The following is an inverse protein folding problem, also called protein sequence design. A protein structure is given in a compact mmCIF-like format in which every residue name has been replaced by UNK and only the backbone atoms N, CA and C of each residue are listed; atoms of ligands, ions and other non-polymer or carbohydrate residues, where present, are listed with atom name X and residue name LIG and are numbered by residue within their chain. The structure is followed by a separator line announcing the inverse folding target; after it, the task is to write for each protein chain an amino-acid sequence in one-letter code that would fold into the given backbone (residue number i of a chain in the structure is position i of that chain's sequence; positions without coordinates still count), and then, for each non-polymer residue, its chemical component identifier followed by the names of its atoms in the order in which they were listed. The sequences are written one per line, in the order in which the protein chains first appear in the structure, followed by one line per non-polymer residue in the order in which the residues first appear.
data_IF_612520949838
#
_entry.id   IF_612520949838
#
_cell.length_a   1.000
_cell.length_b   1.000
_cell.length_c   1.000
_cell.angle_alpha   90.00
_cell.angle_beta   90.00
_cell.angle_gamma   90.00
#
_symmetry.space_group_name_H-M   'P 1'
#
loop_
_entity.id
_entity.type
_entity.pdbx_description
1 polymer ?
#
# COMPACT_ATOMS: atom_id res chain seq x y z
N UNK A 1 0.00 -26.72 -17.56
CA UNK A 1 1.22 -27.62 -17.90
C UNK A 1 0.59 -29.03 -16.69
N UNK A 2 0.66 -30.14 -16.73
CA UNK A 2 0.38 -31.33 -15.83
C UNK A 2 1.86 -31.73 -15.38
N UNK A 3 1.66 -32.00 -13.80
CA UNK A 3 3.00 -32.67 -13.30
C UNK A 3 2.49 -33.48 -12.48
N UNK A 4 3.59 -34.92 -12.78
CA UNK A 4 3.06 -35.94 -12.54
C UNK A 4 3.18 -36.37 -10.60
N UNK A 5 3.04 -37.20 -9.85
CA UNK A 5 2.63 -37.38 -8.65
C UNK A 5 3.66 -38.30 -8.61
N UNK A 6 4.67 -38.55 -8.76
CA UNK A 6 5.91 -39.27 -8.24
C UNK A 6 7.27 -38.48 -8.00
N UNK A 7 7.29 -37.66 -6.40
CA UNK A 7 8.58 -36.89 -6.55
C UNK A 7 9.77 -37.31 -6.11
N UNK A 8 10.30 -38.73 -6.67
CA UNK A 8 10.99 -39.65 -6.46
C UNK A 8 11.47 -39.53 -8.01
N UNK A 9 10.96 -39.42 -9.42
CA UNK A 9 11.59 -39.01 -10.50
C UNK A 9 12.35 -38.65 -10.74
N UNK A 10 13.91 -38.84 -11.41
CA UNK A 10 14.66 -37.99 -12.02
C UNK A 10 14.46 -38.55 -13.72
N UNK A 11 14.54 -37.87 -14.61
CA UNK A 11 14.90 -38.14 -16.26
C UNK A 11 16.02 -37.87 -16.27
N UNK A 12 17.25 -38.63 -17.11
CA UNK A 12 18.60 -38.40 -17.95
C UNK A 12 18.56 -37.99 -18.83
N UNK A 13 19.29 -37.59 -19.58
CA UNK A 13 19.90 -36.98 -21.12
C UNK A 13 19.40 -37.96 -22.22
N UNK A 14 18.29 -38.18 -22.76
CA UNK A 14 18.05 -38.91 -23.51
C UNK A 14 17.05 -39.91 -23.59
N UNK A 15 16.14 -40.23 -22.46
CA UNK A 15 14.98 -40.49 -21.65
C UNK A 15 13.69 -39.69 -22.48
N UNK A 16 12.40 -40.59 -22.67
CA UNK A 16 11.53 -40.14 -23.48
C UNK A 16 10.11 -40.76 -22.69
N UNK A 17 9.68 -39.54 -22.41
CA UNK A 17 8.37 -39.66 -21.39
C UNK A 17 7.28 -39.89 -22.16
N UNK A 18 6.34 -41.03 -21.58
CA UNK A 18 5.20 -41.20 -22.36
C UNK A 18 3.90 -41.10 -21.00
N UNK A 19 3.02 -39.94 -21.64
CA UNK A 19 2.00 -39.47 -20.39
C UNK A 19 0.41 -39.84 -21.78
N UNK A 20 -0.56 -40.35 -20.74
CA UNK A 20 -1.42 -40.80 -20.94
C UNK A 20 -2.71 -39.53 -20.44
N UNK A 21 -3.47 -39.39 -21.74
CA UNK A 21 -4.71 -38.73 -21.31
C UNK A 21 -5.47 -38.88 -20.64
N UNK A 22 -6.51 -38.58 -19.64
CA UNK A 22 -7.52 -38.94 -18.97
C UNK A 22 -8.64 -38.21 -18.49
N UNK A 23 -9.45 -37.72 -18.47
CA UNK A 23 -10.88 -37.58 -18.48
C UNK A 23 -12.16 -37.41 -18.27
N UNK A 24 -12.57 -36.88 -17.43
CA UNK A 24 -14.02 -37.25 -16.73
C UNK A 24 -15.04 -37.26 -17.68
N UNK A 25 -16.26 -37.41 -18.15
CA UNK A 25 -16.85 -37.40 -19.07
C UNK A 25 -18.77 -38.26 -18.47
N UNK A 26 -18.97 -36.85 -17.30
CA UNK A 26 -20.42 -37.07 -17.17
C UNK A 26 -20.29 -38.66 -16.77
N UNK A 27 -19.11 -38.44 -15.31
CA UNK A 27 -19.03 -38.87 -13.81
C UNK A 27 -18.64 -40.24 -14.27
N UNK A 28 -17.40 -40.61 -15.83
CA UNK A 28 -16.67 -41.86 -15.74
C UNK A 28 -15.26 -41.20 -16.75
N UNK A 29 -14.47 -41.81 -16.03
CA UNK A 29 -13.04 -41.66 -16.90
C UNK A 29 -12.95 -42.29 -18.17
N UNK A 30 -12.52 -41.34 -19.07
CA UNK A 30 -12.53 -42.09 -20.24
C UNK A 30 -10.94 -41.60 -20.55
N UNK A 31 -10.25 -42.70 -21.36
CA UNK A 31 -8.49 -42.72 -21.51
C UNK A 31 -8.67 -41.94 -23.12
N UNK A 32 -7.61 -41.54 -23.79
CA UNK A 32 -7.41 -41.15 -25.43
C UNK A 32 -6.11 -41.97 -25.42
N UNK A 33 -6.39 -42.10 -26.57
CA UNK A 33 -5.12 -42.51 -27.62
C UNK A 33 -4.41 -41.63 -27.65
N UNK A 34 -2.96 -41.62 -27.79
CA UNK A 34 -1.91 -40.50 -28.06
C UNK A 34 -1.95 -39.74 -29.59
N UNK A 35 -2.40 -40.84 -30.47
CA UNK A 35 -2.95 -40.59 -31.93
C UNK A 35 -3.91 -39.70 -32.42
N UNK A 36 -5.54 -39.88 -30.99
CA UNK A 36 -6.51 -39.09 -31.61
C UNK A 36 -7.05 -37.68 -31.95
N UNK A 37 -6.07 -36.62 -31.23
CA UNK A 37 -5.87 -35.73 -30.57
C UNK A 37 -5.87 -34.43 -31.25
N UNK A 38 -5.58 -35.21 -32.64
CA UNK A 38 -5.04 -33.39 -33.73
C UNK A 38 -5.96 -33.44 -34.88
N UNK A 39 -6.75 -34.71 -35.15
CA UNK A 39 -7.82 -34.29 -35.99
C UNK A 39 -9.29 -33.75 -36.11
N UNK A 40 -10.00 -33.75 -34.40
CA UNK A 40 -10.44 -33.49 -34.02
C UNK A 40 -11.26 -32.39 -33.18
N UNK A 41 -10.05 -31.09 -33.31
CA UNK A 41 -10.61 -29.81 -32.57
C UNK A 41 -10.09 -29.01 -33.73
N UNK A 42 -11.21 -27.90 -34.02
CA UNK A 42 -11.01 -26.36 -34.43
C UNK A 42 -10.41 -25.76 -33.04
N UNK A 43 -9.53 -24.55 -32.58
CA UNK A 43 -8.85 -24.14 -31.74
C UNK A 43 -10.07 -23.03 -30.87
N UNK A 44 -11.15 -23.56 -31.01
CA UNK A 44 -11.95 -22.30 -30.36
C UNK A 44 -12.16 -23.23 -28.42
N UNK A 45 -12.49 -24.38 -28.54
CA UNK A 45 -13.22 -25.51 -27.54
C UNK A 45 -12.53 -25.67 -26.11
N UNK A 46 -11.36 -25.08 -25.85
CA UNK A 46 -11.00 -24.69 -24.57
C UNK A 46 -10.36 -24.10 -24.08
N UNK A 47 -11.14 -23.31 -23.33
CA UNK A 47 -11.06 -21.75 -22.22
C UNK A 47 -11.45 -22.71 -20.74
N UNK A 48 -10.58 -23.31 -20.21
CA UNK A 48 -10.96 -24.03 -18.54
C UNK A 48 -11.72 -22.99 -18.03
N UNK A 49 -13.04 -22.72 -17.85
CA UNK A 49 -13.62 -22.16 -16.61
C UNK A 49 -13.09 -21.95 -14.89
N UNK A 50 -12.15 -23.13 -15.25
CA UNK A 50 -12.04 -22.73 -13.45
C UNK A 50 -10.62 -23.39 -13.70
N UNK A 51 -9.62 -22.61 -14.16
CA UNK A 51 -8.26 -22.57 -13.90
C UNK A 51 -7.72 -22.58 -12.58
N UNK A 52 -7.55 -23.01 -11.27
CA UNK A 52 -7.42 -22.04 -10.56
C UNK A 52 -5.83 -21.88 -10.65
N UNK A 53 -5.19 -20.92 -10.54
CA UNK A 53 -4.11 -20.04 -10.87
C UNK A 53 -3.11 -20.77 -9.66
N UNK A 54 -2.32 -21.82 -9.57
CA UNK A 54 -1.04 -22.50 -8.32
C UNK A 54 -0.31 -21.16 -8.72
N UNK A 55 -0.67 -20.80 -6.94
CA UNK A 55 -0.11 -19.84 -6.15
C UNK A 55 0.93 -20.41 -4.96
N UNK A 56 2.11 -19.99 -4.50
CA UNK A 56 2.66 -20.29 -3.72
C UNK A 56 2.95 -19.45 -2.62
N UNK A 57 2.75 -19.33 -1.22
CA UNK A 57 2.57 -18.05 -0.69
C UNK A 57 4.36 -18.00 -0.29
N UNK A 58 4.50 -16.86 -0.42
CA UNK A 58 6.05 -16.10 -0.63
C UNK A 58 6.26 -15.36 0.59
N UNK A 59 5.67 -14.83 1.46
CA UNK A 59 5.52 -13.97 2.59
C UNK A 59 3.87 -14.18 3.29
N UNK A 60 3.77 -14.12 4.40
CA UNK A 60 2.91 -14.22 5.07
C UNK A 60 3.23 -13.76 6.78
N UNK A 61 2.36 -12.56 7.59
CA UNK A 61 2.62 -12.46 9.04
C UNK A 61 1.08 -12.39 9.36
N UNK A 62 0.76 -12.64 10.60
CA UNK A 62 -0.62 -12.87 11.40
C UNK A 62 -0.56 -12.66 12.53
N UNK A 63 0.53 -11.72 12.77
CA UNK A 63 0.78 -10.68 14.21
C UNK A 63 0.59 -11.14 15.27
N UNK A 64 0.89 -12.99 15.43
CA UNK A 64 0.28 -13.54 16.39
C UNK A 64 1.60 -14.05 17.55
N UNK A 65 2.51 -13.11 17.29
CA UNK A 65 3.58 -13.50 18.06
C UNK A 65 4.36 -11.66 18.07
N UNK A 66 4.90 -11.73 19.78
CA UNK A 66 5.19 -10.54 20.20
C UNK A 66 4.41 -9.26 20.57
N UNK A 67 4.97 -8.74 20.64
CA UNK A 67 4.14 -7.20 21.03
C UNK A 67 4.52 -6.34 19.90
N UNK A 68 5.44 -6.49 18.97
CA UNK A 68 5.58 -5.50 17.99
C UNK A 68 5.88 -5.93 16.58
N UNK A 69 6.01 -5.63 15.22
CA UNK A 69 6.11 -6.06 14.07
C UNK A 69 8.14 -6.96 14.41
N UNK A 70 8.20 -8.38 13.57
CA UNK A 70 8.70 -8.93 13.66
C UNK A 70 9.94 -8.28 12.71
N UNK A 71 11.14 -7.73 13.29
CA UNK A 71 12.25 -7.09 12.19
C UNK A 71 12.79 -7.65 11.79
N UNK A 72 12.88 -9.41 11.69
CA UNK A 72 13.38 -9.76 10.52
C UNK A 72 12.09 -10.08 9.07
N UNK A 73 10.66 -9.17 9.42
CA UNK A 73 10.01 -9.16 8.63
C UNK A 73 9.69 -7.78 7.87
N UNK A 74 10.05 -6.51 9.02
CA UNK A 74 9.69 -5.39 8.45
C UNK A 74 10.92 -4.57 8.93
N UNK A 75 11.09 -3.45 8.63
CA UNK A 75 12.06 -2.45 8.28
C UNK A 75 11.08 -1.38 9.38
N UNK A 76 11.29 -0.49 9.84
CA UNK A 76 10.48 0.93 10.62
C UNK A 76 11.43 1.98 9.90
N UNK A 77 10.57 2.76 9.32
CA UNK A 77 10.44 4.43 9.30
C UNK A 77 11.03 5.03 10.47
N UNK A 78 11.89 5.37 10.89
CA UNK A 78 12.61 6.43 11.86
C UNK A 78 12.74 7.77 11.40
N UNK A 79 11.90 8.97 11.14
CA UNK A 79 12.45 10.03 10.58
C UNK A 79 11.20 11.21 10.47
N UNK A 80 11.35 12.40 10.64
CA UNK A 80 10.65 13.31 10.31
C UNK A 80 10.12 13.96 8.53
N UNK A 81 10.93 12.82 7.64
CA UNK A 81 10.50 13.23 6.31
C UNK A 81 9.20 13.65 5.97
N UNK A 82 8.22 12.96 6.29
CA UNK A 82 6.99 13.06 5.90
C UNK A 82 6.43 13.11 4.41
N UNK A 83 7.29 12.07 3.52
CA UNK A 83 7.10 11.44 2.53
C UNK A 83 6.47 12.49 1.10
N UNK A 84 7.57 13.70 0.89
CA UNK A 84 7.13 15.16 0.12
C UNK A 84 6.28 15.67 0.28
N UNK A 85 4.87 15.08 1.17
CA UNK A 85 3.48 15.53 0.95
C UNK A 85 3.81 17.18 2.32
N UNK A 86 4.66 16.87 3.10
CA UNK A 86 4.74 17.91 4.31
C UNK A 86 4.34 17.31 5.30
N UNK A 87 3.59 16.25 5.83
CA UNK A 87 2.97 15.74 6.64
C UNK A 87 3.42 16.26 7.99
N UNK A 88 2.64 15.82 8.78
CA UNK A 88 2.58 16.75 10.44
C UNK A 88 3.13 16.19 11.33
N UNK A 89 3.61 14.45 10.82
CA UNK A 89 3.91 13.55 11.88
C UNK A 89 5.17 13.45 11.81
N UNK A 90 5.68 13.08 12.52
CA UNK A 90 7.30 12.08 12.80
C UNK A 90 6.86 10.43 12.68
N UNK A 91 7.84 9.66 12.07
CA UNK A 91 7.61 8.39 11.63
C UNK A 91 8.91 7.65 12.87
N UNK A 92 8.33 6.49 14.11
CA UNK A 92 9.22 6.49 15.09
C UNK A 92 9.32 4.80 15.02
N UNK A 93 10.13 4.43 15.57
CA UNK A 93 9.88 2.67 16.14
C UNK A 93 8.88 2.72 17.98
N UNK A 94 8.78 3.10 18.31
CA UNK A 94 7.88 3.37 19.51
C UNK A 94 6.59 2.76 19.57
N UNK A 95 6.55 2.29 20.70
CA UNK A 95 5.38 0.89 21.45
C UNK A 95 4.13 1.41 21.48
N UNK A 96 4.54 2.74 21.24
CA UNK A 96 3.08 3.86 21.27
C UNK A 96 2.43 3.14 19.98
N UNK A 97 2.94 3.94 19.07
CA UNK A 97 2.85 3.69 17.48
C UNK A 97 3.19 2.36 16.60
N UNK A 98 3.46 1.27 16.60
CA UNK A 98 3.33 -0.03 16.38
C UNK A 98 3.34 -0.94 17.53
N UNK A 99 2.56 -1.84 17.27
CA UNK A 99 1.98 -2.61 18.39
C UNK A 99 1.10 -3.92 18.28
N UNK A 100 1.59 -4.80 18.29
CA UNK A 100 0.65 -5.98 18.17
C UNK A 100 -0.23 -6.22 19.23
N UNK A 101 -1.37 -6.45 20.11
CA UNK A 101 -2.45 -6.78 20.17
C UNK A 101 -3.55 -7.73 20.10
N UNK A 102 -3.73 -8.87 20.88
CA UNK A 102 -4.45 -9.74 20.41
C UNK A 102 -4.71 -10.65 18.82
N UNK A 103 -2.99 -10.59 18.59
CA UNK A 103 -2.91 -11.00 17.11
C UNK A 103 -3.01 -10.18 16.27
N UNK A 104 -3.65 -9.06 16.52
CA UNK A 104 -3.38 -7.57 15.44
C UNK A 104 -1.94 -6.53 15.47
N UNK A 105 -2.08 -5.95 14.56
CA UNK A 105 -0.88 -5.36 14.28
C UNK A 105 -1.93 -3.72 14.40
N UNK A 106 -1.22 -3.07 15.10
CA UNK A 106 -1.83 -1.43 15.20
C UNK A 106 -0.82 -0.51 14.73
N UNK A 107 -1.01 0.60 13.47
CA UNK A 107 -0.61 1.73 13.89
C UNK A 107 -1.26 2.60 13.57
N UNK A 108 -0.39 3.48 15.29
CA UNK A 108 -1.61 4.30 16.19
C UNK A 108 -0.77 5.58 15.81
N UNK A 109 -1.22 7.04 15.59
CA UNK A 109 -0.33 8.22 15.89
C UNK A 109 -1.03 8.32 17.32
N UNK A 110 -0.15 9.08 18.08
CA UNK A 110 -0.10 9.65 19.51
C UNK A 110 0.61 11.19 19.11
N UNK A 111 -0.06 11.97 19.90
CA UNK A 111 0.50 13.55 20.49
C UNK A 111 2.31 12.82 20.70
N UNK A 112 3.34 13.83 19.87
CA UNK A 112 4.46 14.00 20.69
C UNK A 112 4.51 14.20 22.15
N UNK A 113 3.74 14.63 22.52
CA UNK A 113 4.11 15.61 23.96
C UNK A 113 3.48 13.95 24.87
N UNK A 114 2.87 13.14 24.50
CA UNK A 114 2.92 11.83 25.08
C UNK A 114 4.09 11.16 25.53
N UNK A 115 5.33 11.39 24.46
CA UNK A 115 6.09 10.80 24.90
C UNK A 115 6.95 11.59 25.90
N UNK A 116 7.70 11.02 26.77
CA UNK A 116 7.92 11.87 28.42
C UNK A 116 9.30 12.44 27.77
N UNK A 117 9.88 11.93 26.84
CA UNK A 117 11.08 12.62 25.78
C UNK A 117 10.60 14.35 25.64
N UNK A 118 9.53 14.92 25.71
CA UNK A 118 8.64 15.99 25.10
C UNK A 118 7.27 16.56 26.02
N UNK A 119 6.97 18.03 26.01
CA UNK A 119 6.32 18.33 26.33
C UNK A 119 6.06 19.38 25.71
N UNK A 120 4.64 20.25 26.33
CA UNK A 120 4.05 21.38 25.17
C UNK A 120 5.69 22.53 24.81
N UNK A 121 6.11 22.82 25.34
CA UNK A 121 7.30 23.54 25.66
C UNK A 121 8.03 23.17 24.42
N UNK A 122 8.78 21.99 24.48
CA UNK A 122 9.74 21.27 23.73
C UNK A 122 9.32 21.73 22.36
N UNK A 123 8.23 21.60 22.07
CA UNK A 123 7.51 21.32 20.55
C UNK A 123 8.11 22.71 20.12
N UNK A 124 8.16 24.02 20.57
CA UNK A 124 8.72 25.22 20.42
C UNK A 124 9.78 25.54 20.44
N UNK A 125 10.34 24.91 21.28
CA UNK A 125 11.86 24.93 21.98
C UNK A 125 13.23 23.83 21.71
N UNK A 126 12.54 22.68 21.66
CA UNK A 126 13.49 21.85 21.67
C UNK A 126 14.12 21.15 21.12
N UNK A 127 14.56 19.92 20.84
CA UNK A 127 15.39 19.77 19.65
C UNK A 127 14.84 18.12 19.60
N UNK A 128 14.35 17.52 18.34
CA UNK A 128 13.93 15.88 18.13
C UNK A 128 15.06 15.80 16.99
N UNK A 129 15.97 14.46 17.70
CA UNK A 129 16.98 14.26 16.84
C UNK A 129 16.94 12.71 16.88
N UNK A 130 16.58 12.40 15.62
CA UNK A 130 16.86 10.61 15.38
C UNK A 130 17.57 9.68 15.62
N UNK A 131 18.41 10.18 15.52
CA UNK A 131 19.61 9.87 15.85
C UNK A 131 20.11 9.34 17.70
N UNK A 132 20.02 10.46 17.99
CA UNK A 132 19.85 10.36 19.68
C UNK A 132 18.80 9.92 20.10
N UNK A 133 17.40 9.58 19.59
CA UNK A 133 16.14 9.37 20.42
C UNK A 133 16.17 7.29 20.17
N UNK A 134 16.99 6.94 18.63
CA UNK A 134 16.56 5.88 18.54
C UNK A 134 17.81 5.23 17.94
N UNK A 135 19.04 5.91 17.83
CA UNK A 135 20.47 5.25 17.57
C UNK A 135 20.32 5.60 15.54
N UNK A 136 19.19 5.49 15.18
CA UNK A 136 19.18 5.66 13.93
C UNK A 136 18.08 6.75 13.25
N UNK A 137 18.12 6.84 11.80
CA UNK A 137 17.29 7.59 10.69
C UNK A 137 17.25 7.02 8.91
N UNK A 138 16.05 6.57 9.02
CA UNK A 138 16.29 5.81 7.37
C UNK A 138 15.91 7.05 6.74
N UNK A 139 16.06 8.05 7.08
CA UNK A 139 15.78 9.57 5.69
C UNK A 139 15.92 10.47 6.32
N UNK A 140 16.83 11.18 5.65
CA UNK A 140 17.83 12.68 6.22
C UNK A 140 17.36 14.11 4.70
N UNK A 141 16.54 13.21 3.89
CA UNK A 141 15.65 14.68 3.31
C UNK A 141 14.86 15.41 4.36
N UNK A 142 14.77 16.69 3.81
CA UNK A 142 14.01 17.62 4.58
C UNK A 142 14.04 17.91 6.28
N UNK A 143 15.28 17.94 5.88
CA UNK A 143 15.75 17.67 7.72
C UNK A 143 14.90 16.85 8.19
N UNK A 144 15.12 15.32 7.85
CA UNK A 144 14.02 14.18 8.50
C UNK A 144 14.77 13.67 9.64
N UNK A 145 15.89 13.77 9.82
CA UNK A 145 16.76 13.15 11.25
C UNK A 145 17.19 14.42 12.12
N UNK A 146 16.78 15.51 11.71
CA UNK A 146 16.39 16.54 13.16
C UNK A 146 16.02 17.84 12.88
N UNK A 147 15.55 18.12 13.56
CA UNK A 147 14.69 19.41 13.67
C UNK A 147 15.03 20.45 15.32
N UNK A 148 14.69 21.43 15.16
CA UNK A 148 14.49 22.26 16.20
C UNK A 148 13.18 23.08 16.43
N UNK A 149 12.74 23.01 17.61
CA UNK A 149 11.42 23.61 17.34
C UNK A 149 11.32 25.63 17.21
N UNK A 150 12.44 26.00 17.40
CA UNK A 150 12.76 27.27 17.22
C UNK A 150 12.64 27.89 15.76
N UNK A 151 13.05 27.08 14.67
CA UNK A 151 13.22 27.07 13.43
C UNK A 151 11.62 26.72 13.15
N UNK A 152 10.83 26.39 13.98
CA UNK A 152 9.29 25.99 13.15
C UNK A 152 8.85 24.68 14.12
N UNK A 153 8.26 24.60 14.51
CA UNK A 153 7.63 23.67 15.51
C UNK A 153 7.78 21.94 15.48
N UNK A 154 8.16 21.40 15.92
CA UNK A 154 8.29 19.86 15.74
C UNK A 154 7.39 19.26 15.92
N UNK A 155 7.58 17.92 14.91
CA UNK A 155 5.87 17.45 14.27
C UNK A 155 5.54 17.04 15.64
N UNK A 156 4.16 17.40 15.95
CA UNK A 156 3.34 17.90 17.09
C UNK A 156 2.51 16.07 17.28
N UNK A 157 2.67 14.86 16.64
CA UNK A 157 2.58 13.98 16.19
C UNK A 157 3.37 13.16 15.86
N UNK A 158 3.56 11.95 16.44
CA UNK A 158 4.20 10.46 16.51
C UNK A 158 3.39 9.63 15.66
N UNK A 159 3.96 9.29 14.61
CA UNK A 159 3.31 7.67 13.63
C UNK A 159 4.18 6.80 13.49
N UNK A 160 3.50 5.75 13.20
CA UNK A 160 3.99 4.39 12.05
C UNK A 160 4.47 4.43 10.77
N UNK A 161 4.96 3.73 10.25
CA UNK A 161 5.17 3.66 8.81
C UNK A 161 6.54 2.18 9.21
N UNK A 162 5.86 1.03 8.42
CA UNK A 162 6.58 -0.15 8.49
C UNK A 162 6.58 -0.76 7.21
N UNK A 163 7.81 -0.84 6.50
CA UNK A 163 8.00 -2.04 5.19
C UNK A 163 8.91 -3.15 4.88
N UNK A 164 8.12 -3.88 4.40
CA UNK A 164 8.21 -5.43 3.92
C UNK A 164 9.55 -5.96 3.39
N UNK A 165 10.29 -6.44 4.08
CA UNK A 165 12.04 -6.59 3.70
C UNK A 165 11.33 -8.04 2.55
N UNK A 166 10.58 -8.64 2.66
CA UNK A 166 9.78 -9.80 1.56
C UNK A 166 9.39 -8.63 0.50
N UNK A 167 9.76 -9.26 -1.32
CA UNK A 167 8.95 -8.30 -2.14
C UNK A 167 8.44 -9.24 -3.14
N UNK A 168 7.44 -9.08 -4.19
CA UNK A 168 6.94 -10.01 -4.67
C UNK A 168 6.70 -8.88 -5.98
N UNK A 169 7.44 -10.09 -7.48
CA UNK A 169 6.91 -9.51 -8.76
C UNK A 169 5.84 -10.69 -9.09
N UNK A 170 4.71 -9.95 -9.59
CA UNK A 170 3.47 -10.62 -10.02
C UNK A 170 3.09 -11.90 -9.00
N UNK A 171 1.60 -11.91 -8.95
CA UNK A 171 1.28 -12.79 -7.86
C UNK A 171 -0.23 -11.82 -7.50
N UNK A 172 -0.37 -11.90 -5.95
CA UNK A 172 -1.56 -11.11 -5.31
C UNK A 172 -1.23 -11.30 -3.79
N UNK A 173 -1.23 -9.63 -3.70
CA UNK A 173 -0.61 -8.94 -2.33
C UNK A 173 -2.35 -8.94 -1.87
N UNK A 174 -1.85 -9.42 -0.74
CA UNK A 174 -3.53 -9.00 0.55
C UNK A 174 -2.99 -8.78 1.95
N UNK A 175 -4.07 -7.67 2.12
CA UNK A 175 -4.19 -6.58 3.62
C UNK A 175 -4.78 -7.10 4.23
N UNK A 176 -5.81 -7.90 5.09
CA UNK A 176 -7.01 -7.65 6.01
C UNK A 176 -6.62 -6.88 7.10
N UNK A 177 -7.15 -5.60 6.93
CA UNK A 177 -7.54 -4.46 7.70
C UNK A 177 -8.41 -3.75 7.74
N UNK A 178 -8.26 -3.11 8.84
CA UNK A 178 -9.67 -1.78 9.06
C UNK A 178 -9.14 -0.43 9.21
N UNK A 179 -9.69 0.31 8.23
CA UNK A 179 -9.02 1.64 8.44
C UNK A 179 -8.93 2.62 9.88
N UNK A 180 -8.36 3.42 10.08
CA UNK A 180 -8.43 4.49 11.25
C UNK A 180 -9.93 5.48 10.59
N UNK A 181 -10.52 6.15 12.04
CA UNK A 181 -11.52 7.08 12.59
C UNK A 181 -10.82 7.92 13.28
N UNK A 182 -10.28 8.93 13.04
CA UNK A 182 -10.03 10.10 13.69
C UNK A 182 -9.53 11.66 12.56
N UNK A 183 -10.03 12.80 12.79
CA UNK A 183 -9.80 14.00 11.95
C UNK A 183 -8.37 13.85 11.42
N UNK A 184 -8.09 14.29 10.21
CA UNK A 184 -6.91 14.52 9.81
C UNK A 184 -5.92 13.04 9.43
N UNK A 185 -6.39 12.08 10.16
CA UNK A 185 -5.75 10.85 9.97
C UNK A 185 -5.59 10.24 8.47
N UNK A 186 -4.53 9.81 7.39
CA UNK A 186 -4.16 9.20 6.40
C UNK A 186 -3.89 7.96 6.37
N UNK A 187 -4.36 6.90 6.40
CA UNK A 187 -3.44 5.47 6.34
C UNK A 187 -3.60 5.09 5.08
N UNK A 188 -2.70 5.10 4.61
CA UNK A 188 -2.35 3.46 3.43
C UNK A 188 -1.57 2.41 3.29
N UNK A 189 -2.37 1.90 2.34
CA UNK A 189 -1.51 0.65 2.34
C UNK A 189 -0.83 0.27 0.76
N UNK A 190 0.45 0.06 1.13
CA UNK A 190 0.78 0.58 -0.61
C UNK A 190 2.19 -0.37 -0.62
N UNK A 191 2.75 0.33 -2.38
CA UNK A 191 3.86 -0.61 -2.25
C UNK A 191 4.96 0.39 -3.42
N UNK A 192 6.12 0.13 -3.16
CA UNK A 192 7.05 0.76 -3.74
C UNK A 192 8.33 -0.23 -4.47
N UNK A 193 8.67 -0.24 -5.72
CA UNK A 193 9.77 -0.94 -6.06
C UNK A 193 11.04 -1.10 -5.30
N UNK A 194 11.75 -2.38 -5.00
CA UNK A 194 13.33 -2.66 -3.78
C UNK A 194 13.92 -1.81 -4.54
N UNK A 195 13.99 -1.67 -5.84
CA UNK A 195 15.31 -0.79 -6.88
C UNK A 195 14.43 0.35 -8.14
N UNK A 196 15.32 1.59 -8.08
CA UNK A 196 14.82 2.19 -8.96
C UNK A 196 15.57 2.28 -10.22
N UNK A 197 14.61 0.70 -10.54
CA UNK A 197 15.55 -0.12 -12.12
C UNK A 197 15.53 1.18 -13.28
N UNK A 198 13.84 1.95 -13.63
CA UNK A 198 13.88 3.11 -14.32
C UNK A 198 14.15 4.32 -14.29
N UNK A 199 14.70 4.55 -12.97
CA UNK A 199 15.16 6.33 -12.56
C UNK A 199 14.08 6.12 -10.87
N UNK A 200 14.27 7.26 -10.68
CA UNK A 200 13.56 7.82 -9.72
C UNK A 200 12.32 8.19 -9.59
N UNK A 201 11.82 8.46 -8.80
CA UNK A 201 10.14 8.23 -8.55
C UNK A 201 9.73 9.72 -10.09
N UNK A 202 8.38 9.34 -10.65
CA UNK A 202 7.82 8.27 -11.02
C UNK A 202 7.96 6.85 -11.70
N UNK A 203 9.31 7.19 -12.12
CA UNK A 203 9.79 6.10 -13.28
C UNK A 203 9.66 4.66 -13.36
N UNK A 204 9.90 4.41 -11.64
CA UNK A 204 10.02 3.10 -11.43
C UNK A 204 8.95 2.36 -11.04
N UNK A 205 7.47 3.25 -11.09
CA UNK A 205 6.27 2.93 -10.62
C UNK A 205 6.11 2.64 -8.87
N UNK A 206 4.85 3.41 -8.37
CA UNK A 206 4.01 3.25 -7.23
C UNK A 206 2.91 2.66 -7.24
N UNK A 207 2.08 1.71 -6.42
CA UNK A 207 0.93 1.06 -6.39
C UNK A 207 0.55 1.01 -4.74
N UNK A 208 -0.90 1.70 -4.93
CA UNK A 208 -1.47 2.24 -3.96
C UNK A 208 -2.49 1.63 -3.94
N UNK A 209 -2.35 0.43 -3.07
CA UNK A 209 -3.76 -0.63 -3.20
C UNK A 209 -4.69 0.36 -2.32
N UNK A 210 -4.74 1.00 -1.59
CA UNK A 210 -5.46 1.78 -0.79
C UNK A 210 -5.18 3.06 0.22
N UNK A 211 -5.67 3.89 -0.16
CA UNK A 211 -5.66 4.81 0.27
C UNK A 211 -7.12 5.73 1.03
N UNK A 212 -7.37 6.26 2.33
CA UNK A 212 -8.35 6.98 2.74
C UNK A 212 -7.94 7.89 4.20
N UNK A 213 -9.21 8.79 4.04
CA UNK A 213 -9.04 9.69 5.41
C UNK A 213 -9.77 9.43 6.51
N UNK A 214 -9.68 9.52 7.32
CA UNK A 214 -10.15 9.34 8.64
C UNK A 214 -11.21 10.08 9.31
N UNK A 215 -11.43 11.25 8.69
CA UNK A 215 -12.62 11.72 8.65
C UNK A 215 -13.65 11.29 8.67
N UNK A 216 -14.76 11.68 9.49
CA UNK A 216 -16.12 10.95 9.63
C UNK A 216 -16.81 11.80 8.25
N UNK A 217 -16.52 13.04 8.25
CA UNK A 217 -17.46 13.86 7.35
C UNK A 217 -15.72 14.65 6.49
N UNK A 218 -15.39 14.52 5.19
CA UNK A 218 -15.15 15.09 4.50
C UNK A 218 -15.80 15.71 2.95
N UNK A 219 -17.04 16.31 2.77
CA UNK A 219 -17.62 16.89 1.91
C UNK A 219 -16.71 17.60 0.92
N UNK A 220 -17.08 17.53 -0.47
CA UNK A 220 -16.55 17.70 -1.06
C UNK A 220 -18.10 19.13 -1.80
N UNK A 221 -17.35 20.09 -2.30
CA UNK A 221 -18.46 21.38 -2.79
C UNK A 221 -19.93 20.53 -3.30
N UNK A 222 -20.16 19.16 -3.30
CA UNK A 222 -21.44 18.66 -4.38
C UNK A 222 -21.99 17.92 -3.50
N UNK A 223 -21.29 17.61 -1.81
CA UNK A 223 -22.30 17.21 -0.70
C UNK A 223 -21.25 15.20 -0.70
N UNK A 224 -20.32 15.10 -1.28
CA UNK A 224 -20.06 13.33 -1.23
C UNK A 224 -19.17 13.51 -0.69
N UNK A 225 -19.15 12.70 0.29
CA UNK A 225 -18.10 12.45 1.70
C UNK A 225 -17.10 11.40 1.32
N UNK A 226 -15.78 12.13 1.31
CA UNK A 226 -14.74 11.26 0.87
C UNK A 226 -13.69 10.84 2.05
N UNK A 227 -14.90 10.93 3.14
CA UNK A 227 -14.01 10.37 4.73
C UNK A 227 -13.61 8.88 4.59
N UNK A 228 -14.12 8.59 5.70
CA UNK A 228 -13.96 6.81 6.06
C UNK A 228 -15.11 6.37 5.18
N UNK A 229 -15.36 6.71 4.79
CA UNK A 229 -16.48 6.14 3.47
C UNK A 229 -15.97 5.61 2.14
N UNK A 230 -14.80 6.83 2.29
CA UNK A 230 -13.88 6.13 0.67
C UNK A 230 -12.52 5.83 0.76
N UNK A 231 -12.03 4.64 -0.42
CA UNK A 231 -10.88 4.66 -0.31
C UNK A 231 -10.62 4.95 -1.79
N UNK A 232 -9.32 5.10 -2.06
CA UNK A 232 -8.97 5.07 -2.93
C UNK A 232 -7.81 4.07 -3.69
N UNK A 233 -7.20 4.04 -5.11
CA UNK A 233 -6.35 3.04 -5.23
C UNK A 233 -5.75 3.64 -6.51
N UNK A 234 -4.36 3.80 -7.01
CA UNK A 234 -4.06 4.64 -7.58
C UNK A 234 -2.64 4.30 -8.05
N UNK A 235 -2.16 4.05 -9.74
CA UNK A 235 -0.75 3.82 -10.01
C UNK A 235 0.04 5.19 -10.20
N UNK A 236 1.31 5.14 -9.65
CA UNK A 236 1.80 6.42 -9.81
C UNK A 236 2.81 6.15 -10.86
N UNK A 237 2.91 6.60 -12.31
CA UNK A 237 3.74 6.82 -13.58
C UNK A 237 4.12 7.28 -14.27
N UNK A 238 5.63 7.78 -14.91
CA UNK A 238 5.68 8.57 -15.98
C UNK A 238 7.16 8.74 -16.31
N UNK A 239 7.73 9.30 -17.14
CA UNK A 239 9.15 10.10 -17.74
C UNK A 239 9.42 11.29 -16.05
N UNK A 240 8.53 11.53 -15.36
CA UNK A 240 9.09 12.50 -14.52
C UNK A 240 7.94 13.08 -13.65
N UNK A 241 7.90 13.45 -12.42
CA UNK A 241 6.85 14.03 -11.80
C UNK A 241 5.69 14.89 -12.51
N UNK A 242 5.95 15.56 -13.21
CA UNK A 242 5.15 16.71 -13.95
C UNK A 242 4.56 16.28 -15.02
N UNK A 243 5.04 14.71 -15.39
CA UNK A 243 4.49 13.85 -16.57
C UNK A 243 3.57 12.44 -15.95
N UNK A 244 3.64 12.36 -14.68
CA UNK A 244 3.03 11.60 -13.71
C UNK A 244 1.40 11.07 -14.59
N UNK A 245 1.11 10.09 -14.91
CA UNK A 245 -0.22 9.71 -15.20
C UNK A 245 -1.33 9.02 -14.04
N UNK A 246 -1.27 9.61 -13.14
CA UNK A 246 -1.67 8.72 -11.99
C UNK A 246 -3.17 8.83 -12.44
N UNK A 247 -3.35 9.75 -12.70
CA UNK A 247 -5.35 10.21 -13.11
C UNK A 247 -5.83 9.51 -13.99
N UNK A 248 -5.13 8.68 -15.06
CA UNK A 248 -5.43 7.39 -16.00
C UNK A 248 -5.49 6.40 -15.31
N UNK A 249 -5.12 5.90 -13.82
CA UNK A 249 -4.88 4.72 -13.24
C UNK A 249 -5.46 5.00 -12.02
N UNK A 250 -6.38 5.49 -11.86
CA UNK A 250 -6.88 5.62 -10.59
C UNK A 250 -8.71 5.25 -10.31
N UNK A 251 -8.63 4.70 -8.99
CA UNK A 251 -10.12 4.19 -8.93
C UNK A 251 -10.75 4.63 -7.08
N UNK A 252 -11.92 4.60 -7.47
CA UNK A 252 -12.38 5.13 -5.84
C UNK A 252 -13.59 4.12 -5.45
N UNK A 253 -13.60 3.65 -4.36
CA UNK A 253 -15.04 2.92 -3.76
C UNK A 253 -15.45 3.36 -2.46
N UNK A 254 -16.68 3.77 -3.07
CA UNK A 254 -17.60 4.21 -1.74
C UNK A 254 -18.42 2.92 -0.73
N UNK A 255 -18.46 3.15 0.29
CA UNK A 255 -19.10 2.28 1.39
C UNK A 255 -20.10 3.52 2.04
N UNK A 256 -20.88 3.36 2.23
CA UNK A 256 -22.12 3.72 3.38
C UNK A 256 -21.93 3.50 4.96
N UNK A 257 -21.41 2.50 5.14
CA UNK A 257 -21.36 1.81 6.19
C UNK A 257 -19.83 2.58 7.11
N UNK A 258 -19.10 3.08 6.28
CA UNK A 258 -17.71 3.23 6.35
C UNK A 258 -16.63 1.60 6.29
N UNK A 259 -15.95 2.54 5.70
CA UNK A 259 -14.56 1.02 5.78
C UNK A 259 -14.02 0.92 7.14
N UNK A 260 -14.19 1.80 7.89
CA UNK A 260 -13.35 1.93 9.37
C UNK A 260 -14.16 1.33 10.06
N UNK A 261 -15.32 0.42 9.77
CA UNK A 261 -16.84 -0.25 10.82
C UNK A 261 -16.33 -1.67 10.85
N UNK A 262 -15.62 -2.32 9.81
CA UNK A 262 -15.18 -3.90 10.23
C UNK A 262 -13.81 -3.96 9.17
N UNK A 263 -13.52 -5.31 9.60
CA UNK A 263 -12.14 -5.80 8.50
C UNK A 263 -12.45 -5.71 7.09
N UNK A 264 -11.41 -5.35 6.11
CA UNK A 264 -11.74 -5.41 5.22
C UNK A 264 -10.24 -5.98 4.57
N UNK A 265 -10.65 -6.95 2.76
CA UNK A 265 -9.71 -7.35 2.73
C UNK A 265 -9.11 -6.53 0.99
N UNK A 266 -7.91 -6.00 1.71
CA UNK A 266 -7.75 -4.87 0.23
C UNK A 266 -6.39 -6.20 -0.63
N UNK A 267 -7.17 -6.14 -2.07
CA UNK A 267 -6.10 -7.23 -2.36
C UNK A 267 -5.78 -6.32 -3.66
N UNK A 268 -4.30 -6.98 -4.41
CA UNK A 268 -3.89 -6.89 -5.47
C UNK A 268 -3.70 -8.23 -6.23
N UNK A 269 -4.60 -8.09 -7.51
CA UNK A 269 -3.87 -9.75 -8.49
C UNK A 269 -3.10 -8.82 -9.95
N UNK A 270 -2.04 -9.33 -9.55
CA UNK A 270 -0.54 -8.40 -10.55
C UNK A 270 -0.18 -9.50 -11.49
N UNK A 271 0.09 -9.42 -12.84
CA UNK A 271 0.24 -10.14 -13.78
C UNK A 271 1.07 -9.51 -14.52
N UNK A 272 1.81 -10.18 -16.16
CA UNK A 272 2.94 -9.84 -16.90
C UNK A 272 1.75 -8.89 -17.70
N UNK A 273 0.75 -8.59 -17.70
CA UNK A 273 -0.73 -8.11 -18.94
C UNK A 273 -1.26 -7.11 -17.99
N UNK A 274 -1.91 -7.19 -16.89
CA UNK A 274 -2.95 -6.84 -15.95
C UNK A 274 -2.42 -6.01 -14.46
N UNK A 275 -3.22 -5.02 -13.58
CA UNK A 275 -3.02 -5.27 -12.70
C UNK A 275 -4.72 -4.68 -11.87
N UNK A 276 -4.51 -5.31 -11.04
CA UNK A 276 -6.47 -5.40 -10.59
C UNK A 276 -6.16 -5.27 -9.02
N UNK A 277 -6.95 -3.96 -8.60
CA UNK A 277 -6.91 -3.90 -6.91
C UNK A 277 -8.36 -3.91 -6.48
N UNK A 278 -8.75 -4.47 -5.50
CA UNK A 278 -9.78 -4.52 -4.90
C UNK A 278 -9.97 -5.00 -3.39
N UNK A 279 -11.41 -4.26 -3.04
CA UNK A 279 -11.84 -4.56 -1.56
C UNK A 279 -12.87 -5.88 -1.20
N UNK A 280 -12.69 -6.56 -0.57
CA UNK A 280 -13.96 -8.08 -0.29
C UNK A 280 -14.12 -8.51 -1.83
N UNK A 281 -13.11 -8.67 -2.85
CA UNK A 281 -13.49 -9.39 -3.92
C UNK A 281 -14.14 -8.66 -4.58
N UNK A 282 -14.01 -6.86 -4.39
CA UNK A 282 -14.94 -6.04 -5.48
C UNK A 282 -14.01 -5.25 -5.82
N UNK A 283 -13.59 -5.21 -7.08
CA UNK A 283 -12.92 -4.33 -8.04
C UNK A 283 -12.99 -2.89 -7.84
N UNK A 284 -12.05 -1.92 -7.48
CA UNK A 284 -11.74 -0.72 -7.42
C UNK A 284 -10.93 0.00 -8.35
N UNK A 285 -9.61 -0.64 -9.04
CA UNK A 285 -8.98 -0.52 -10.13
C UNK A 285 -8.83 -1.44 -10.89
N UNK A 286 -8.83 -1.31 -12.41
CA UNK A 286 -8.00 -2.41 -13.09
C UNK A 286 -7.28 -1.57 -14.44
N UNK A 287 -6.14 -2.15 -14.33
CA UNK A 287 -5.24 -1.36 -15.08
C UNK A 287 -4.80 -2.77 -16.45
N UNK A 288 -4.97 -2.36 -17.85
CA UNK A 288 -4.51 -3.24 -18.53
C UNK A 288 -3.99 -2.34 -19.89
N UNK A 289 -2.96 -1.85 -19.78
CA UNK A 289 -2.52 -0.95 -20.87
C UNK A 289 -1.97 -1.66 -22.23
N UNK A 290 -3.08 -0.90 -22.94
CA UNK A 290 -2.57 -1.84 -24.65
C UNK A 290 -1.38 -1.16 -25.04
N UNK A 291 -0.38 -1.76 -25.21
CA UNK A 291 0.83 -1.78 -26.09
C UNK A 291 1.64 -1.13 -25.12
N UNK A 292 1.48 -1.64 -23.66
CA UNK A 292 2.47 -0.88 -22.38
C UNK A 292 1.77 0.58 -21.53
N UNK A 293 2.32 0.55 -20.41
CA UNK A 293 2.52 1.94 -20.37
C UNK A 293 2.48 3.14 -21.06
N UNK A 294 4.25 2.81 -21.76
CA UNK A 294 4.25 4.70 -22.76
C UNK A 294 3.21 5.14 -23.78
N UNK A 295 2.86 3.89 -24.35
CA UNK A 295 1.66 3.52 -25.09
C UNK A 295 0.52 4.39 -24.37
N UNK A 296 -0.05 3.79 -23.23
CA UNK A 296 -1.04 4.14 -22.52
C UNK A 296 -0.98 5.21 -21.69
N UNK A 297 0.44 5.88 -21.81
CA UNK A 297 0.56 7.72 -21.36
C UNK A 297 0.51 8.44 -22.49
N UNK A 298 0.26 8.23 -23.52
CA UNK A 298 0.80 8.93 -24.86
C UNK A 298 1.52 10.02 -24.78
N UNK A 299 3.06 9.03 -24.38
CA UNK A 299 4.21 9.67 -24.20
C UNK A 299 4.74 9.73 -25.63
N UNK A 300 5.73 10.61 -25.98
CA UNK A 300 6.37 10.31 -27.28
C UNK A 300 8.24 10.79 -27.11
N UNK A 301 8.59 10.83 -27.84
CA UNK A 301 10.09 10.37 -27.67
C UNK A 301 10.66 8.85 -27.44
N UNK A 302 12.14 8.55 -26.61
CA UNK A 302 12.49 7.42 -26.54
C UNK A 302 12.14 6.68 -25.42
N UNK A 303 11.39 5.58 -25.28
CA UNK A 303 10.49 4.82 -24.19
C UNK A 303 11.77 4.32 -23.54
N UNK A 304 11.79 5.11 -21.87
CA UNK A 304 12.54 4.77 -21.16
C UNK A 304 12.25 3.11 -20.49
N UNK A 305 10.80 2.66 -20.75
CA UNK A 305 10.44 1.48 -20.42
C UNK A 305 10.80 0.31 -21.37
N UNK A 306 11.40 0.27 -22.49
CA UNK A 306 11.79 -0.31 -23.93
C UNK A 306 12.36 -1.81 -23.48
N UNK A 307 13.32 -1.27 -22.59
CA UNK A 307 13.99 -2.53 -22.06
C UNK A 307 12.81 -3.58 -20.74
N UNK A 308 12.26 -3.10 -20.39
CA UNK A 308 11.04 -4.08 -19.76
C UNK A 308 10.07 -5.00 -20.28
N UNK A 309 9.09 -5.32 -19.07
CA UNK A 309 7.91 -6.62 -20.39
C UNK A 309 6.94 -5.48 -20.08
N UNK A 310 5.69 -5.71 -20.26
CA UNK A 310 4.62 -4.93 -20.79
C UNK A 310 4.30 -3.99 -19.61
N UNK A 311 4.01 -4.43 -18.46
CA UNK A 311 3.90 -3.82 -17.25
C UNK A 311 5.15 -2.75 -16.56
N UNK A 312 5.92 -2.65 -17.50
CA UNK A 312 6.61 -2.08 -16.98
C UNK A 312 6.30 -0.74 -16.94
N UNK A 313 6.35 0.31 -15.69
CA UNK A 313 7.67 0.30 -15.10
C UNK A 313 6.92 -1.24 -13.58
N UNK A 314 5.58 -1.79 -13.79
CA UNK A 314 4.91 -2.64 -12.55
C UNK A 314 5.86 -4.17 -13.15
N UNK A 315 6.91 -4.20 -13.37
CA UNK A 315 7.48 -5.51 -13.49
C UNK A 315 9.05 -5.98 -12.77
N UNK A 316 9.39 -5.09 -12.07
CA UNK A 316 10.16 -5.35 -10.89
C UNK A 316 9.28 -5.57 -9.83
N UNK A 317 10.10 -6.38 -9.02
CA UNK A 317 9.94 -6.64 -7.34
C UNK A 317 9.29 -5.17 -6.60
N UNK A 318 8.47 -5.36 -5.89
CA UNK A 318 7.83 -4.76 -4.65
C UNK A 318 8.04 -4.83 -3.43
N UNK A 319 8.18 -3.81 -2.77
CA UNK A 319 7.50 -4.07 -1.05
C UNK A 319 6.42 -3.41 -0.71
N UNK A 320 5.99 -4.04 0.50
CA UNK A 320 4.81 -3.38 0.80
C UNK A 320 4.69 -2.52 2.35
N UNK A 321 4.11 -1.41 2.30
CA UNK A 321 4.36 -0.13 2.84
C UNK A 321 2.83 0.26 3.39
N UNK A 322 2.81 -0.23 5.40
CA UNK A 322 1.63 0.13 6.28
C UNK A 322 2.25 1.42 6.27
N UNK A 323 1.25 2.38 6.50
CA UNK A 323 1.34 3.93 7.41
C UNK A 323 0.34 4.05 8.40
N UNK A 324 0.61 5.31 8.91
CA UNK A 324 -0.13 6.42 9.35
C UNK A 324 0.05 7.59 9.09
N UNK A 325 0.05 8.39 7.98
CA UNK A 325 0.34 9.81 7.88
C UNK A 325 -0.71 10.28 8.60
N UNK A 326 -0.11 11.75 8.92
CA UNK A 326 -1.22 12.71 9.41
C UNK A 326 -1.27 14.29 8.60
N UNK A 327 -2.42 14.57 8.10
CA UNK A 327 -2.47 16.20 7.49
C UNK A 327 -1.90 15.99 6.10
N UNK A 328 -0.87 17.24 5.63
CA UNK A 328 0.21 17.15 4.63
C UNK A 328 -0.80 18.80 3.85
N UNK A 329 -0.18 19.34 2.93
CA UNK A 329 -0.05 20.05 1.62
C UNK A 329 -0.20 19.96 0.67
N UNK A 330 -0.14 18.95 0.62
CA UNK A 330 -0.10 18.57 -1.04
C UNK A 330 -1.81 18.49 -1.73
N UNK A 331 -2.79 18.89 -0.95
CA UNK A 331 -4.38 18.38 -0.87
C UNK A 331 -4.46 17.71 -0.95
N UNK A 332 -4.47 16.24 -0.26
CA UNK A 332 -5.43 15.48 -0.08
C UNK A 332 -6.23 15.71 0.93
N UNK A 333 -5.67 17.09 1.48
CA UNK A 333 -7.20 17.33 2.63
C UNK A 333 -7.25 18.76 1.71
N UNK A 334 -8.66 19.01 0.97
CA UNK A 334 -8.44 20.17 0.32
C UNK A 334 -9.37 20.99 1.11
N UNK A 335 -8.97 22.78 1.20
CA UNK A 335 -8.79 23.90 1.78
C UNK A 335 -10.85 24.17 1.74
N UNK A 336 -11.28 23.94 0.78
CA UNK A 336 -12.55 24.04 0.46
C UNK A 336 -13.62 23.18 0.51
N UNK A 337 -13.48 21.94 1.02
CA UNK A 337 -14.19 21.27 1.62
C UNK A 337 -14.88 21.90 3.27
N UNK A 338 -15.96 21.02 2.99
CA UNK A 338 -16.86 20.59 4.79
C UNK A 338 -16.52 19.69 4.93
N UNK A 339 -16.29 20.01 6.75
CA UNK A 339 -15.61 18.76 7.76
C UNK A 339 -15.87 18.88 8.47
N UNK A 340 -16.52 17.88 9.87
CA UNK A 340 -16.70 17.70 11.39
C UNK A 340 -16.64 19.00 11.88
N UNK A 341 -14.91 19.19 11.86
CA UNK A 341 -13.78 19.97 12.42
C UNK A 341 -13.34 21.22 11.35
N UNK A 342 -13.35 22.17 11.32
CA UNK A 342 -12.57 23.04 10.72
C UNK A 342 -11.13 22.93 10.49
N UNK A 343 -10.73 22.34 9.01
CA UNK A 343 -9.55 22.00 8.89
C UNK A 343 -8.40 23.04 9.29
N UNK A 344 -7.49 22.67 10.49
CA UNK A 344 -6.50 23.32 11.22
C UNK A 344 -5.51 23.80 10.55
N UNK A 345 -5.25 23.85 9.03
CA UNK A 345 -4.14 24.45 8.49
C UNK A 345 -4.63 24.76 7.15
N UNK A 346 -3.62 25.82 6.53
CA UNK A 346 -3.97 25.81 4.25
C UNK A 346 -3.30 25.24 4.03
N UNK A 347 -3.25 24.02 2.64
CA UNK A 347 -2.38 23.83 2.03
C UNK A 347 -1.36 24.96 1.56
N UNK A 348 -1.52 26.01 1.70
CA UNK A 348 -0.54 26.79 0.99
C UNK A 348 0.27 27.37 2.60
N UNK A 349 0.07 26.83 3.90
CA UNK A 349 0.59 27.13 4.97
C UNK A 349 2.18 26.70 5.32
N UNK A 350 2.82 27.89 5.57
CA UNK A 350 4.41 27.41 5.91
C UNK A 350 4.69 26.94 7.59
N UNK A 351 4.04 26.93 8.40
CA UNK A 351 3.64 26.70 9.84
C UNK A 351 2.47 25.68 10.02
N UNK A 352 2.13 24.81 9.49
CA UNK A 352 1.29 23.70 9.39
C UNK A 352 1.26 22.57 10.64
N UNK A 353 2.87 22.78 10.92
CA UNK A 353 2.71 22.36 12.37
C UNK A 353 1.99 22.75 13.19
N UNK A 354 2.46 23.98 13.42
CA UNK A 354 1.91 24.97 14.61
C UNK A 354 0.54 25.40 14.42
N UNK A 355 -0.05 25.61 13.30
CA UNK A 355 -1.54 25.65 12.88
C UNK A 355 -2.29 24.35 13.42
N UNK A 356 -2.00 23.15 13.05
CA UNK A 356 -2.66 22.03 13.62
C UNK A 356 -2.84 21.52 15.05
N UNK A 357 -1.35 22.24 15.82
CA UNK A 357 -1.34 22.36 17.24
C UNK A 357 -2.55 23.33 17.57
N UNK A 358 -2.39 24.47 17.46
CA UNK A 358 -3.37 25.57 17.83
C UNK A 358 -4.73 25.35 17.47
N UNK A 359 -5.29 24.68 16.76
CA UNK A 359 -6.29 24.00 17.15
C UNK A 359 -6.93 22.33 17.93
N UNK A 360 -6.46 22.09 18.53
CA UNK A 360 -6.31 20.45 19.01
C UNK A 360 -7.37 20.54 19.36
N UNK A 361 -7.78 21.47 20.60
CA UNK A 361 -9.18 21.55 21.09
C UNK A 361 -10.52 21.35 20.86
N UNK A 362 -10.10 21.01 19.02
CA UNK A 362 -11.39 20.83 17.62
C UNK A 362 -11.00 19.89 17.20
N UNK A 363 -10.12 19.30 16.95
CA UNK A 363 -10.01 18.04 16.21
C UNK A 363 -9.19 16.74 17.37
N UNK A 364 -8.85 17.09 18.86
CA UNK A 364 -8.38 16.14 19.40
C UNK A 364 -9.38 15.30 20.32
N UNK A 365 -10.47 15.40 19.76
CA UNK A 365 -11.92 14.97 20.40
C UNK A 365 -12.08 13.93 19.92
N UNK A 366 -12.01 13.12 18.76
CA UNK A 366 -12.20 12.72 17.29
C UNK A 366 -11.23 11.64 17.38
N UNK A 367 -9.91 11.95 17.93
CA UNK A 367 -9.05 10.44 18.16
C UNK A 367 -9.39 9.69 19.60
N UNK A 368 -10.58 8.63 19.29
CA UNK A 368 -10.90 8.09 20.15
C UNK A 368 -10.17 6.30 20.67
N UNK A 369 -9.52 6.47 21.46
CA UNK A 369 -8.92 5.01 21.81
C UNK A 369 -8.10 4.59 21.00
N UNK A 370 -8.21 3.36 20.65
CA UNK A 370 -7.80 2.49 19.28
C UNK A 370 -7.99 2.81 17.74
N UNK A 371 -9.27 3.85 17.90
CA UNK A 371 -10.19 3.91 16.81
C UNK A 371 -9.20 4.24 15.36
N UNK A 372 -8.41 5.42 16.16
CA UNK A 372 -7.31 6.00 15.71
C UNK A 372 -6.35 5.26 14.78
N UNK A 373 -6.09 4.05 15.05
CA UNK A 373 -5.01 3.00 14.69
C UNK A 373 -6.03 2.68 13.66
N UNK A 374 -4.81 2.03 12.13
CA UNK A 374 -4.73 1.62 11.66
C UNK A 374 -4.87 -0.24 12.00
N UNK A 375 -5.67 -1.04 11.98
CA UNK A 375 -6.09 -2.23 12.80
C UNK A 375 -5.29 -3.44 11.70
N UNK A 376 -5.00 -4.07 11.69
CA UNK A 376 -4.42 -5.21 10.14
C UNK A 376 -4.16 -6.56 11.26
N UNK A 377 -4.58 -7.38 10.80
CA UNK A 377 -4.79 -8.83 11.28
C UNK A 377 -4.01 -10.01 10.86
N UNK A 378 -3.83 -9.81 9.13
CA UNK A 378 -2.90 -10.26 8.62
C UNK A 378 -2.39 -9.75 6.78
N UNK A 379 -1.53 -10.21 6.78
CA UNK A 379 -1.13 -9.89 5.07
C UNK A 379 -0.34 -10.90 4.72
N UNK A 380 -0.70 -11.10 3.43
CA UNK A 380 -0.21 -12.45 2.48
C UNK A 380 0.43 -11.90 1.35
N UNK A 381 1.44 -12.78 0.85
CA UNK A 381 1.87 -12.53 -0.55
C UNK A 381 2.19 -13.98 -1.23
N UNK A 382 1.24 -13.84 -2.38
CA UNK A 382 0.73 -15.34 -3.13
C UNK A 382 1.68 -15.28 -4.60
N UNK A 383 2.46 -15.89 -5.17
CA UNK A 383 3.25 -15.64 -6.03
C UNK A 383 3.03 -16.87 -7.23
N UNK A 384 2.63 -16.41 -8.32
CA UNK A 384 2.10 -17.06 -9.26
C UNK A 384 2.39 -16.43 -11.06
#
# INVERSE_FOLDING_TARGET
MWYHRNNNFKLEEGEKLLYRLVAEVGGKLVQFPIGSFLEWLEPKLFSPKNAVRRGTVVFRDDFDHGDQPDRNHWDYEVSMYGGYNWEIQVYTPERANAFIRNGHLFLKPTLTINNPRFDEQKLTTGVMDMHEMYGTCTNADRYGCRREGQNGMLPPVMSAKITSKATIRYGKVEVRARIPKGDWIWPAIWMLPRSSHYGQWPRSGEIDLMESRGNSVANDPSGHNHGVNEISSTLHWGPSANENRFSRTHGERQNNNGWNSDFHVYALDWTHNQLVISVDNHEVLRVNPPGGFWQYGGFSGDNIWRSGEHMAPFDQPFYLILNVAIGGTNGFFPDDWHYDTNKPWSNNSPHENADFWAHRNEWERTWIGDNVAMEIDWVQMTQY
#
